data_IF_149402147251
#
_entry.id   IF_149402147251
#
_cell.length_a   1.000
_cell.length_b   1.000
_cell.length_c   1.000
_cell.angle_alpha   90.00
_cell.angle_beta   90.00
_cell.angle_gamma   90.00
#
_symmetry.space_group_name_H-M   'P 1'
#
loop_
_entity.id
_entity.type
_entity.pdbx_description
1 polymer ?
#
# COMPACT_ATOMS: atom_id res chain seq x y z
N UNK A 1 -2.88 -12.86 -2.20
CA UNK A 1 -2.85 -11.22 -1.48
C UNK A 1 -1.78 -10.80 -0.30
N UNK A 2 -0.45 -11.41 -0.68
CA UNK A 2 0.80 -11.17 0.28
C UNK A 2 1.19 -9.62 -0.73
N UNK A 3 1.28 -9.29 -1.96
CA UNK A 3 1.41 -8.29 -2.61
C UNK A 3 1.32 -7.02 -2.24
N UNK A 4 0.10 -6.36 -1.68
CA UNK A 4 -0.26 -5.43 -1.66
C UNK A 4 0.01 -4.38 -0.24
N UNK A 5 0.65 -5.24 0.42
CA UNK A 5 1.54 -4.42 2.14
C UNK A 5 2.86 -4.74 1.59
N UNK A 6 3.51 -5.13 0.64
CA UNK A 6 5.05 -4.99 0.53
C UNK A 6 4.71 -3.34 -0.56
N UNK A 7 3.98 -3.17 -1.16
CA UNK A 7 3.69 -1.54 -2.12
C UNK A 7 3.69 -0.28 -1.16
N UNK A 8 3.01 -0.41 0.32
CA UNK A 8 2.22 0.89 0.59
C UNK A 8 2.66 1.36 1.51
N UNK A 9 4.01 0.75 2.33
CA UNK A 9 4.89 0.59 3.56
C UNK A 9 5.91 1.44 3.71
N UNK A 10 6.04 2.80 4.36
CA UNK A 10 7.26 3.35 5.20
C UNK A 10 7.51 2.11 6.28
N UNK A 11 8.63 2.55 6.44
CA UNK A 11 9.20 1.52 7.41
C UNK A 11 8.66 1.48 9.05
N UNK A 12 8.65 2.72 9.30
CA UNK A 12 7.85 2.98 10.80
C UNK A 12 6.53 2.83 10.95
N UNK A 13 5.69 2.65 10.51
CA UNK A 13 4.40 2.29 10.96
C UNK A 13 3.66 0.91 11.13
N UNK A 14 4.28 -0.10 10.10
CA UNK A 14 3.83 -1.12 10.50
C UNK A 14 3.34 -1.85 11.37
N UNK A 15 3.81 -1.78 12.38
CA UNK A 15 3.37 -2.40 13.87
C UNK A 15 2.21 -1.97 14.49
N UNK A 16 2.20 -0.74 14.19
CA UNK A 16 0.94 -0.04 14.78
C UNK A 16 -0.26 -0.34 14.26
N UNK A 17 0.10 -0.17 12.75
CA UNK A 17 -1.18 -0.82 11.95
C UNK A 17 -1.77 -1.74 12.06
N UNK A 18 -0.97 -3.17 11.72
CA UNK A 18 -0.41 -4.57 12.14
C UNK A 18 -1.76 -4.51 13.83
N UNK A 19 -1.03 -3.69 15.22
CA UNK A 19 -1.60 -3.52 16.00
C UNK A 19 -2.98 -3.27 16.43
N UNK A 20 -3.49 -2.37 15.72
CA UNK A 20 -4.94 -1.14 15.67
C UNK A 20 -5.78 -2.86 15.10
N UNK A 21 -5.31 -3.34 14.14
CA UNK A 21 -6.17 -4.77 13.14
C UNK A 21 -6.44 -5.62 14.53
N UNK A 22 -5.26 -5.98 14.61
CA UNK A 22 -5.45 -7.64 15.14
C UNK A 22 -5.94 -7.19 16.65
N UNK A 23 -5.92 -6.02 17.22
CA UNK A 23 -6.99 -5.31 18.72
C UNK A 23 -8.51 -5.15 18.22
N UNK A 24 -8.97 -4.79 16.53
CA UNK A 24 -10.12 -4.58 16.55
C UNK A 24 -10.46 -6.20 15.94
N UNK A 25 -9.80 -7.07 15.76
CA UNK A 25 -9.85 -8.85 15.21
C UNK A 25 -10.64 -9.29 16.70
N UNK A 26 -9.96 -9.08 17.40
CA UNK A 26 -10.17 -9.85 18.52
C UNK A 26 -11.56 -8.89 19.56
N UNK A 27 -11.02 -7.82 19.15
CA UNK A 27 -12.56 -7.43 20.23
C UNK A 27 -13.67 -7.54 19.28
N UNK A 28 -14.11 -7.84 17.95
CA UNK A 28 -14.87 -8.14 16.83
C UNK A 28 -15.29 -9.77 17.62
N UNK A 29 -14.31 -10.24 17.22
CA UNK A 29 -14.56 -11.73 17.60
C UNK A 29 -15.27 -12.20 19.16
N UNK A 30 -14.52 -11.23 19.97
CA UNK A 30 -15.10 -11.11 21.89
C UNK A 30 -16.49 -11.08 21.55
N UNK A 31 -16.74 -9.26 21.35
CA UNK A 31 -18.05 -9.26 21.15
C UNK A 31 -18.85 -9.95 20.49
N UNK A 32 -18.55 -10.42 19.00
CA UNK A 32 -19.36 -11.24 18.14
C UNK A 32 -19.71 -12.50 18.86
N UNK A 33 -18.50 -13.11 19.97
CA UNK A 33 -18.75 -14.16 20.27
C UNK A 33 -19.79 -14.10 21.55
N UNK A 34 -19.89 -12.97 22.33
CA UNK A 34 -20.30 -12.57 23.53
C UNK A 34 -22.24 -12.40 22.97
N UNK A 35 -22.40 -11.50 22.11
CA UNK A 35 -23.39 -11.37 21.60
C UNK A 35 -24.10 -13.21 20.71
N UNK A 36 -23.36 -13.21 20.23
CA UNK A 36 -23.32 -14.73 19.41
C UNK A 36 -24.07 -15.33 20.45
N UNK A 37 -23.65 -15.73 21.51
CA UNK A 37 -23.49 -16.88 22.52
C UNK A 37 -25.08 -16.26 23.27
N UNK A 38 -25.25 -14.96 23.44
CA UNK A 38 -26.13 -14.52 23.89
C UNK A 38 -27.51 -14.57 23.53
N UNK A 39 -27.48 -14.51 22.17
CA UNK A 39 -28.68 -14.96 21.01
C UNK A 39 -28.86 -15.98 21.38
N UNK A 40 -28.12 -17.12 20.90
CA UNK A 40 -28.06 -18.62 21.34
C UNK A 40 -28.76 -18.77 22.41
N UNK A 41 -28.29 -18.04 23.81
CA UNK A 41 -29.43 -18.52 24.78
C UNK A 41 -30.93 -18.16 24.87
N UNK A 42 -31.23 -17.26 24.19
CA UNK A 42 -32.21 -16.16 23.97
C UNK A 42 -32.96 -16.61 23.10
N UNK A 43 -32.85 -16.64 21.84
CA UNK A 43 -33.17 -16.62 20.38
C UNK A 43 -33.04 -18.09 19.87
N UNK A 44 -31.92 -19.00 20.44
CA UNK A 44 -31.87 -19.98 20.01
C UNK A 44 -30.76 -19.79 18.44
N UNK A 45 -30.53 -21.15 17.76
CA UNK A 45 -29.90 -20.91 16.96
C UNK A 45 -30.20 -20.08 15.51
N UNK A 46 -31.48 -19.83 15.42
CA UNK A 46 -32.17 -19.28 14.52
C UNK A 46 -32.00 -17.28 14.69
N UNK A 47 -31.95 -17.25 15.35
CA UNK A 47 -31.52 -15.65 16.18
C UNK A 47 -30.24 -15.22 15.44
N UNK A 48 -28.81 -15.68 15.76
CA UNK A 48 -27.76 -16.10 15.85
C UNK A 48 -27.61 -16.47 13.95
N UNK A 49 -28.11 -16.74 13.75
CA UNK A 49 -28.07 -16.67 11.47
C UNK A 49 -28.57 -15.27 11.10
N UNK A 50 -30.04 -15.09 11.60
CA UNK A 50 -30.34 -13.60 11.49
C UNK A 50 -29.45 -12.56 11.83
N UNK A 51 -29.40 -12.43 12.92
CA UNK A 51 -28.35 -11.24 13.52
C UNK A 51 -26.67 -11.59 12.75
N UNK A 52 -26.08 -12.55 12.27
CA UNK A 52 -24.86 -12.79 11.14
C UNK A 52 -25.46 -12.20 9.70
N UNK A 53 -26.81 -12.42 9.43
CA UNK A 53 -27.19 -11.96 8.14
C UNK A 53 -27.47 -10.61 8.33
N UNK A 54 -27.88 -10.05 9.22
CA UNK A 54 -27.93 -8.54 9.57
C UNK A 54 -26.67 -7.75 9.55
N UNK A 55 -25.78 -8.30 10.25
CA UNK A 55 -24.38 -7.78 10.14
C UNK A 55 -23.61 -7.82 8.78
N UNK A 56 -23.81 -8.88 7.83
CA UNK A 56 -23.51 -9.08 6.52
C UNK A 56 -24.01 -7.79 5.76
N UNK A 57 -25.29 -7.84 5.83
CA UNK A 57 -26.01 -6.89 4.89
C UNK A 57 -25.63 -5.61 5.18
N UNK A 58 -25.32 -5.16 6.53
CA UNK A 58 -24.55 -4.07 6.72
C UNK A 58 -23.72 -3.61 6.13
N UNK A 59 -22.84 -4.52 6.38
CA UNK A 59 -21.24 -4.68 6.29
C UNK A 59 -20.68 -4.36 4.15
N UNK A 60 -22.12 -5.12 3.75
CA UNK A 60 -22.42 -5.37 2.55
C UNK A 60 -22.85 -4.19 1.80
N UNK A 61 -23.48 -3.01 2.53
CA UNK A 61 -23.87 -1.76 2.20
C UNK A 61 -22.87 -1.07 2.58
N UNK A 62 -22.00 -1.21 3.19
CA UNK A 62 -20.71 0.26 3.30
C UNK A 62 -20.06 -0.24 2.34
N UNK A 63 -19.75 -1.58 1.85
CA UNK A 63 -18.73 -2.09 0.76
C UNK A 63 -18.97 -1.31 -0.37
N UNK A 64 -20.14 -1.30 -0.91
CA UNK A 64 -20.96 -1.18 -1.93
C UNK A 64 -20.67 0.69 -1.79
N UNK A 65 -20.42 1.17 -1.28
CA UNK A 65 -19.62 2.90 -1.07
C UNK A 65 -18.44 3.04 -1.23
N UNK A 66 -17.65 1.90 -0.94
CA UNK A 66 -16.36 2.31 -1.32
C UNK A 66 -15.70 1.83 -2.77
N UNK A 67 -15.31 3.29 -2.86
CA UNK A 67 -14.73 3.68 -4.39
C UNK A 67 -13.12 3.01 -4.15
N UNK A 68 -13.17 2.08 -4.88
CA UNK A 68 -12.06 1.43 -5.29
C UNK A 68 -10.67 2.35 -5.08
N UNK A 69 -9.54 3.02 -4.08
CA UNK A 69 -8.82 3.79 -4.48
C UNK A 69 -7.23 2.67 -5.43
N UNK A 70 -7.56 4.00 -6.62
CA UNK A 70 -6.34 3.70 -7.98
C UNK A 70 -5.34 2.78 -7.29
N UNK A 71 -5.05 2.30 -7.77
CA UNK A 71 -3.83 1.09 -7.80
C UNK A 71 -2.78 2.00 -7.98
N UNK A 72 -2.12 2.85 -7.54
CA UNK A 72 -1.39 3.39 -7.44
C UNK A 72 -0.23 2.38 -7.67
N UNK A 73 0.49 2.32 -8.60
CA UNK A 73 1.58 1.22 -8.71
C UNK A 73 3.06 1.69 -8.35
N UNK A 74 3.45 0.89 -7.19
CA UNK A 74 4.98 0.89 -6.63
C UNK A 74 5.81 -0.13 -7.91
N UNK A 75 6.70 0.42 -8.37
CA UNK A 75 7.55 -0.09 -8.88
C UNK A 75 8.89 0.12 -8.94
N UNK A 76 9.40 -0.44 -8.55
CA UNK A 76 10.86 -0.54 -8.06
C UNK A 76 11.76 -0.62 -9.24
N UNK A 77 12.93 0.31 -9.77
CA UNK A 77 13.98 0.20 -10.57
C UNK A 77 15.07 -0.12 -9.56
N UNK A 78 16.02 -0.25 -10.57
CA UNK A 78 17.50 -0.21 -9.60
C UNK A 78 18.23 0.49 -10.09
N UNK A 79 19.06 1.04 -9.25
CA UNK A 79 20.16 2.41 -9.70
C UNK A 79 21.67 2.30 -8.74
N UNK A 80 22.17 2.32 -9.46
CA UNK A 80 23.74 2.15 -8.47
C UNK A 80 24.17 3.44 -7.55
N UNK A 81 23.53 3.02 -6.28
CA UNK A 81 23.42 4.24 -5.49
C UNK A 81 25.09 5.05 -5.20
N UNK A 82 25.47 4.04 -5.30
CA UNK A 82 27.33 5.22 -5.22
C UNK A 82 27.45 5.94 -6.52
N UNK A 83 26.96 6.10 -7.22
CA UNK A 83 26.92 7.00 -8.69
C UNK A 83 26.26 7.89 -8.95
N UNK A 84 25.03 7.74 -8.04
CA UNK A 84 24.32 9.12 -8.19
C UNK A 84 24.83 10.23 -7.00
N UNK A 85 25.01 10.95 -7.87
CA UNK A 85 26.02 12.55 -7.57
C UNK A 85 24.44 13.30 -6.56
N UNK A 86 23.60 13.46 -6.79
CA UNK A 86 22.22 13.91 -5.84
C UNK A 86 20.73 13.64 -6.00
N UNK A 87 20.62 12.77 -4.58
CA UNK A 87 19.41 12.16 -4.41
C UNK A 87 17.87 12.75 -4.70
N UNK A 88 18.49 14.35 -4.65
CA UNK A 88 17.07 15.31 -4.17
C UNK A 88 17.12 15.71 -5.99
N UNK A 89 18.03 15.78 -6.71
CA UNK A 89 17.86 16.72 -7.90
C UNK A 89 17.54 14.90 -8.63
N UNK A 90 17.70 13.84 -8.53
CA UNK A 90 17.36 12.42 -9.31
C UNK A 90 15.70 12.76 -8.82
N UNK A 91 15.56 12.53 -7.81
CA UNK A 91 13.80 12.37 -7.58
C UNK A 91 12.86 13.80 -8.22
N UNK A 92 13.55 14.79 -7.80
CA UNK A 92 12.67 16.17 -8.78
C UNK A 92 12.94 15.87 -10.26
N UNK A 93 13.73 14.67 -10.84
CA UNK A 93 13.45 14.82 -12.17
C UNK A 93 12.36 13.48 -12.48
N UNK A 94 12.47 12.87 -11.75
CA UNK A 94 11.36 12.08 -11.45
C UNK A 94 10.16 11.64 -11.76
N UNK A 95 10.25 13.04 -10.34
CA UNK A 95 8.35 13.76 -10.21
C UNK A 95 7.98 14.49 -11.20
N UNK A 96 8.69 15.05 -11.91
CA UNK A 96 8.56 15.74 -13.77
C UNK A 96 8.20 14.64 -14.10
N UNK A 97 8.39 13.44 -14.57
CA UNK A 97 7.88 13.14 -15.37
C UNK A 97 5.99 12.47 -15.69
N UNK A 98 5.69 12.57 -16.47
CA UNK A 98 4.49 12.31 -16.75
C UNK A 98 4.01 11.00 -16.26
N UNK A 99 2.66 10.68 -15.07
CA UNK A 99 2.58 9.16 -14.21
C UNK A 99 2.79 9.38 -13.22
N UNK A 100 3.94 10.15 -13.13
CA UNK A 100 4.97 9.43 -11.55
C UNK A 100 4.37 10.28 -10.44
N UNK A 101 3.84 9.93 -9.37
CA UNK A 101 3.44 10.89 -8.25
C UNK A 101 4.21 10.87 -7.32
N UNK A 102 4.56 10.02 -6.63
CA UNK A 102 6.20 9.99 -5.81
C UNK A 102 7.21 8.94 -6.48
N UNK A 103 8.20 9.42 -5.87
CA UNK A 103 9.87 9.05 -6.54
C UNK A 103 10.41 9.07 -5.17
N UNK A 104 11.16 8.11 -4.74
CA UNK A 104 12.33 7.77 -3.89
C UNK A 104 13.32 7.38 -4.07
N UNK A 105 14.51 8.11 -3.74
CA UNK A 105 15.58 6.82 -3.78
C UNK A 105 16.23 6.45 -2.73
N UNK A 106 16.44 5.23 -3.00
CA UNK A 106 17.60 4.92 -1.54
C UNK A 106 18.52 4.02 -2.50
N UNK A 107 19.88 5.00 -1.98
CA UNK A 107 21.06 4.13 -2.36
C UNK A 107 21.73 3.34 -1.65
N UNK A 108 21.23 2.91 -0.32
CA UNK A 108 21.54 2.04 0.49
C UNK A 108 21.08 0.63 -0.23
N UNK A 109 20.12 0.82 -0.86
CA UNK A 109 19.65 -0.28 -1.48
C UNK A 109 19.74 -0.93 -3.29
N UNK A 110 20.71 0.32 -3.12
CA UNK A 110 20.81 0.40 -5.01
C UNK A 110 19.52 0.36 -5.95
N UNK A 111 18.27 0.87 -5.43
CA UNK A 111 16.86 1.02 -5.78
C UNK A 111 16.37 2.36 -5.94
N UNK A 112 15.38 2.41 -6.64
CA UNK A 112 14.69 3.73 -6.45
C UNK A 112 13.14 3.32 -7.02
N UNK A 113 12.51 3.27 -5.70
CA UNK A 113 10.59 3.66 -5.78
C UNK A 113 9.59 4.35 -6.15
N UNK A 114 9.05 4.09 -6.94
CA UNK A 114 8.12 4.80 -7.72
C UNK A 114 6.87 4.71 -8.13
N UNK A 115 5.72 5.56 -7.36
CA UNK A 115 4.58 5.45 -7.54
C UNK A 115 4.08 5.84 -8.50
N UNK A 116 3.71 5.15 -9.81
CA UNK A 116 3.40 5.31 -10.77
C UNK A 116 2.21 5.02 -11.07
N UNK A 117 1.27 5.45 -12.15
CA UNK A 117 0.05 5.59 -13.01
C UNK A 117 0.80 4.51 -14.43
N UNK A 118 0.13 3.40 -14.22
CA UNK A 118 0.30 1.94 -15.15
C UNK A 118 0.09 2.48 -16.75
N UNK A 119 -1.02 3.61 -16.73
CA UNK A 119 -1.65 4.08 -18.02
C UNK A 119 -0.71 5.02 -18.61
N UNK A 120 -0.22 5.67 -17.82
CA UNK A 120 0.43 7.37 -18.73
C UNK A 120 2.14 6.86 -18.10
N UNK A 121 2.71 6.32 -17.22
CA UNK A 121 4.14 5.89 -17.19
C UNK A 121 4.91 5.66 -18.31
N UNK A 122 6.25 6.04 -19.02
CA UNK A 122 7.19 5.77 -19.65
C UNK A 122 8.12 5.17 -19.11
N UNK A 123 8.29 4.23 -18.95
CA UNK A 123 9.60 2.82 -18.16
C UNK A 123 10.67 3.67 -19.02
N UNK A 124 10.86 3.86 -20.49
CA UNK A 124 12.06 3.97 -21.42
C UNK A 124 12.44 5.36 -20.65
N UNK A 125 11.67 6.36 -20.65
CA UNK A 125 12.05 7.81 -20.26
C UNK A 125 13.02 7.81 -18.70
N UNK A 126 11.96 7.31 -17.82
CA UNK A 126 12.91 6.77 -16.24
C UNK A 126 13.84 6.23 -16.33
N UNK A 127 14.00 5.31 -17.43
CA UNK A 127 15.31 4.43 -16.82
C UNK A 127 16.34 5.20 -18.11
N UNK A 128 16.28 6.16 -18.89
CA UNK A 128 16.98 6.58 -19.09
C UNK A 128 17.57 8.00 -18.37
N UNK A 129 16.57 8.66 -17.67
CA UNK A 129 16.81 9.53 -16.43
C UNK A 129 18.08 8.68 -15.53
N UNK A 130 17.48 7.61 -15.20
CA UNK A 130 18.81 6.77 -14.36
C UNK A 130 20.15 6.25 -15.23
N UNK A 131 19.75 5.97 -15.69
CA UNK A 131 21.60 6.16 -16.49
C UNK A 131 22.25 7.24 -16.68
N UNK A 132 21.70 8.44 -17.22
CA UNK A 132 22.17 9.79 -17.20
C UNK A 132 22.54 9.90 -15.49
N UNK A 133 21.70 9.80 -14.55
CA UNK A 133 22.24 10.13 -13.09
C UNK A 133 24.05 9.15 -12.66
N UNK A 134 23.39 8.05 -13.18
CA UNK A 134 24.31 7.18 -13.26
C UNK A 134 25.97 7.60 -14.12
N UNK A 135 25.83 8.18 -15.00
CA UNK A 135 26.81 8.54 -15.88
C UNK A 135 27.70 9.59 -15.69
N UNK A 136 26.99 10.93 -15.06
CA UNK A 136 27.35 11.95 -14.75
C UNK A 136 28.28 11.99 -14.13
N UNK A 137 29.13 10.65 -13.27
CA UNK A 137 30.18 10.25 -12.71
C UNK A 137 31.56 10.15 -13.31
N UNK A 138 31.57 10.74 -14.76
CA UNK A 138 32.98 10.54 -15.19
C UNK A 138 33.52 11.97 -15.88
N UNK A 139 33.02 13.14 -15.57
CA UNK A 139 33.34 14.46 -15.93
C UNK A 139 33.74 15.38 -14.39
N UNK A 140 34.13 15.11 -13.69
CA UNK A 140 34.16 15.67 -12.10
C UNK A 140 35.86 15.89 -12.27
#
# INVERSE_FOLDING_TARGET
LPSLISRMAPIDAKGTAMGIYSSSQFLGAFLGGALGGWAMGTLGASGVFYGCALVMLLWLALALGMRMPAMRSAHMMHVDGARVVSVEALEQQLLALDGVYEARVVPEEDAVFLRIDKQQFDEQQARALLAQAEDGSEHG
#
